data_IF_144366147569
#
_entry.id   IF_144366147569
#
_cell.length_a   1.000
_cell.length_b   1.000
_cell.length_c   1.000
_cell.angle_alpha   90.00
_cell.angle_beta   90.00
_cell.angle_gamma   90.00
#
_symmetry.space_group_name_H-M   'P 1'
#
loop_
_entity.id
_entity.type
_entity.pdbx_description
1 polymer ?
#
# COMPACT_ATOMS: atom_id res chain seq x y z
N UNK A 1 11.50 10.69 23.36
CA UNK A 1 9.84 10.47 22.68
C UNK A 1 9.81 9.11 22.71
N UNK A 2 8.56 8.87 23.34
CA UNK A 2 8.46 7.36 22.96
C UNK A 2 8.25 6.85 21.65
N UNK A 3 9.54 5.98 20.78
CA UNK A 3 9.61 5.87 19.19
C UNK A 3 8.88 4.30 19.43
N UNK A 4 7.51 4.66 18.39
CA UNK A 4 6.78 3.05 18.22
C UNK A 4 7.25 2.13 17.13
N UNK A 5 7.15 1.50 16.98
CA UNK A 5 7.58 -0.01 16.38
C UNK A 5 7.74 1.05 14.62
N UNK A 6 7.05 1.47 14.28
CA UNK A 6 6.55 2.17 12.73
C UNK A 6 7.05 3.49 12.79
N UNK A 7 7.47 4.32 13.94
CA UNK A 7 8.89 5.28 13.59
C UNK A 7 10.00 4.78 13.89
N UNK A 8 10.33 3.88 14.36
CA UNK A 8 11.76 3.47 13.99
C UNK A 8 11.55 2.57 12.99
N UNK A 9 11.27 2.11 12.31
CA UNK A 9 11.02 1.57 11.02
C UNK A 9 11.42 2.87 9.95
N UNK A 10 10.80 3.51 9.95
CA UNK A 10 10.92 4.49 9.35
C UNK A 10 12.06 5.51 9.24
N UNK A 11 13.05 5.34 10.33
CA UNK A 11 13.92 6.46 10.88
C UNK A 11 15.60 5.40 10.11
N UNK A 12 15.15 3.87 10.28
CA UNK A 12 16.39 2.85 10.10
C UNK A 12 16.45 3.10 8.40
N UNK A 13 14.72 3.02 7.96
CA UNK A 13 15.04 3.04 6.10
C UNK A 13 15.56 4.14 6.00
N UNK A 14 14.91 5.26 6.43
CA UNK A 14 15.45 6.51 6.11
C UNK A 14 17.03 6.75 5.69
N UNK A 15 17.83 5.76 6.92
CA UNK A 15 19.15 6.46 7.47
C UNK A 15 20.03 5.39 6.67
N UNK A 16 19.45 4.23 5.48
CA UNK A 16 19.86 3.36 4.60
C UNK A 16 19.12 3.94 3.46
N UNK A 17 18.92 4.78 3.01
CA UNK A 17 18.27 4.65 1.70
C UNK A 17 16.88 3.73 1.03
N UNK A 18 16.65 3.49 1.93
CA UNK A 18 15.68 1.93 1.76
C UNK A 18 14.28 2.51 1.41
N UNK A 19 13.41 2.68 0.01
CA UNK A 19 11.92 3.76 0.31
C UNK A 19 11.47 2.62 1.31
N UNK A 20 10.43 3.31 2.22
CA UNK A 20 9.25 2.66 2.81
C UNK A 20 8.15 3.05 2.80
N UNK A 21 7.23 2.34 2.93
CA UNK A 21 5.63 3.27 2.71
C UNK A 21 4.77 2.37 3.48
N UNK A 22 3.93 2.98 4.40
CA UNK A 22 2.47 1.94 4.84
C UNK A 22 1.68 1.36 4.08
N UNK A 23 1.35 0.42 4.20
CA UNK A 23 -0.15 -0.30 3.43
C UNK A 23 -1.29 -0.74 4.05
N UNK A 24 -2.17 -1.48 3.48
CA UNK A 24 -2.72 -1.93 4.63
C UNK A 24 -4.19 -0.94 4.73
N UNK A 25 -4.55 -0.90 6.20
CA UNK A 25 -5.53 -0.16 6.73
C UNK A 25 -4.99 0.79 7.58
N UNK A 26 -3.73 1.21 7.74
CA UNK A 26 -2.75 2.36 8.25
C UNK A 26 -2.78 3.10 7.04
N UNK A 27 -2.29 2.90 5.68
CA UNK A 27 -2.68 3.97 4.75
C UNK A 27 -3.80 4.42 4.19
N UNK A 28 -5.14 4.15 4.80
CA UNK A 28 -6.38 4.63 4.00
C UNK A 28 -6.46 6.20 4.75
N UNK A 29 -6.05 6.59 5.88
CA UNK A 29 -5.82 8.34 6.60
C UNK A 29 -5.08 8.99 5.27
N UNK A 30 -4.14 8.56 4.94
CA UNK A 30 -3.57 9.48 3.75
C UNK A 30 -4.09 9.82 2.56
N UNK A 31 -5.40 8.67 2.03
CA UNK A 31 -6.80 8.81 1.33
C UNK A 31 -8.15 9.71 1.65
N UNK A 32 -7.99 10.10 2.51
CA UNK A 32 -8.97 10.64 2.98
C UNK A 32 -9.98 9.77 3.35
N UNK A 33 -9.80 8.63 3.85
CA UNK A 33 -10.74 7.43 4.17
C UNK A 33 -10.23 7.08 5.84
N UNK A 34 -11.74 7.51 6.52
CA UNK A 34 -10.98 6.99 8.08
C UNK A 34 -11.30 5.18 8.08
N UNK A 35 -10.36 4.79 8.50
CA UNK A 35 -10.29 2.97 9.04
C UNK A 35 -9.59 3.14 10.30
N UNK A 36 -10.25 2.34 10.95
CA UNK A 36 -9.75 1.24 12.31
C UNK A 36 -8.23 0.10 12.09
N UNK A 37 -7.13 0.67 12.37
CA UNK A 37 -6.72 -1.51 12.29
C UNK A 37 -5.69 -1.06 13.48
N UNK A 38 -5.07 -2.65 14.34
CA UNK A 38 -4.27 -2.29 14.85
C UNK A 38 -2.60 -2.69 13.97
N UNK A 39 -3.09 -3.36 12.58
CA UNK A 39 -2.12 -4.17 11.82
C UNK A 39 -1.37 -3.30 11.38
N UNK A 40 0.34 -3.37 11.39
CA UNK A 40 1.06 -2.43 10.74
C UNK A 40 1.63 -3.43 9.74
N UNK A 41 1.22 -2.94 8.84
CA UNK A 41 1.95 -3.24 7.45
C UNK A 41 3.37 -2.29 6.69
N UNK A 42 4.23 -2.32 6.62
CA UNK A 42 5.14 -1.63 5.79
C UNK A 42 5.92 -2.28 4.61
N UNK A 43 5.54 -1.68 3.67
CA UNK A 43 6.53 -2.35 2.31
C UNK A 43 7.82 -1.75 2.52
N UNK A 44 9.03 -2.45 1.91
CA UNK A 44 9.85 -1.50 1.77
C UNK A 44 10.66 -2.02 0.58
N UNK A 45 11.27 -1.27 -0.29
CA UNK A 45 12.43 -1.18 -0.95
C UNK A 45 13.43 -2.00 -1.40
N UNK A 46 13.60 -3.26 -1.26
CA UNK A 46 15.44 -3.55 -0.88
C UNK A 46 15.47 -4.29 -2.35
N UNK A 47 16.84 -4.09 -3.15
CA UNK A 47 17.29 -4.67 -4.30
C UNK A 47 18.33 -5.78 -3.79
N UNK A 48 18.42 -5.98 -2.96
CA UNK A 48 19.82 -7.04 -2.78
C UNK A 48 19.17 -8.16 -1.69
N UNK A 49 19.94 -8.78 -1.04
CA UNK A 49 19.86 -9.31 0.39
C UNK A 49 20.90 -8.88 1.52
N UNK A 50 21.98 -8.23 1.00
CA UNK A 50 23.20 -7.49 1.35
C UNK A 50 22.34 -6.43 2.63
N UNK A 51 21.65 -5.92 1.79
CA UNK A 51 20.81 -4.74 1.81
C UNK A 51 19.52 -5.26 2.99
N UNK A 52 18.77 -5.65 2.37
CA UNK A 52 18.31 -6.58 3.46
C UNK A 52 18.84 -7.12 4.63
N UNK A 53 20.05 -7.79 5.08
CA UNK A 53 20.93 -7.43 5.99
C UNK A 53 20.75 -6.83 7.07
N UNK A 54 21.34 -5.77 6.18
CA UNK A 54 21.80 -4.18 6.87
C UNK A 54 20.97 -3.35 7.78
N UNK A 55 19.21 -3.74 7.15
CA UNK A 55 17.76 -3.32 7.62
C UNK A 55 17.64 -4.45 8.86
N UNK A 56 17.65 -5.48 9.07
CA UNK A 56 17.55 -6.40 9.69
C UNK A 56 18.44 -5.79 11.09
N UNK A 57 19.59 -5.80 10.92
CA UNK A 57 20.99 -5.85 12.07
C UNK A 57 20.66 -4.41 12.28
N UNK A 58 20.34 -3.30 11.68
CA UNK A 58 19.77 -2.76 12.35
C UNK A 58 18.22 -2.34 13.15
N UNK A 59 17.58 -2.88 12.54
CA UNK A 59 16.20 -3.38 13.78
C UNK A 59 16.94 -3.75 15.07
N UNK A 60 17.76 -4.95 15.07
CA UNK A 60 17.90 -5.74 16.37
C UNK A 60 18.98 -4.82 17.10
N UNK A 61 19.39 -3.86 16.55
CA UNK A 61 19.83 -2.69 17.69
C UNK A 61 19.05 -2.16 18.36
N UNK A 62 18.32 -2.00 17.48
CA UNK A 62 16.76 -1.32 18.37
C UNK A 62 16.14 -2.07 19.40
N UNK A 63 16.23 -3.47 19.21
CA UNK A 63 15.58 -4.55 20.14
C UNK A 63 14.26 -4.95 18.93
N UNK A 64 14.39 -4.48 17.94
CA UNK A 64 13.34 -5.16 16.64
C UNK A 64 13.50 -6.39 16.11
N UNK A 65 13.35 -7.76 16.15
CA UNK A 65 13.38 -8.70 15.61
C UNK A 65 12.59 -9.48 15.01
N UNK A 66 13.47 -10.10 14.18
CA UNK A 66 11.47 -11.14 13.08
C UNK A 66 12.48 -12.56 13.74
N UNK A 67 11.72 -13.39 13.99
CA UNK A 67 12.33 -14.92 14.47
C UNK A 67 12.22 -15.48 13.35
N UNK A 68 11.80 -15.02 12.00
CA UNK A 68 12.09 -15.93 10.91
C UNK A 68 13.55 -15.38 10.38
N UNK A 69 14.26 -16.07 9.28
CA UNK A 69 15.39 -15.83 8.01
C UNK A 69 15.19 -15.06 7.22
N UNK A 70 14.65 -13.87 6.78
CA UNK A 70 14.53 -12.98 6.13
C UNK A 70 14.90 -13.04 4.73
N UNK A 71 14.79 -13.85 3.61
CA UNK A 71 15.45 -13.50 2.22
C UNK A 71 14.94 -12.61 1.61
N UNK A 72 15.34 -12.08 0.17
CA UNK A 72 15.03 -11.51 -0.67
C UNK A 72 14.15 -11.80 -1.52
N UNK A 73 14.07 -13.20 -1.61
CA UNK A 73 12.75 -13.94 -2.20
C UNK A 73 11.69 -14.00 -1.79
N UNK A 74 11.38 -13.90 -0.67
CA UNK A 74 10.20 -13.98 0.15
C UNK A 74 9.46 -12.88 -0.17
N UNK A 75 8.06 -13.17 0.18
CA UNK A 75 7.05 -12.03 -0.26
C UNK A 75 7.09 -10.90 1.01
N UNK A 76 6.88 -11.45 2.64
CA UNK A 76 7.15 -10.55 3.88
C UNK A 76 7.79 -11.21 4.94
N UNK A 77 7.66 -10.55 5.82
CA UNK A 77 8.42 -11.34 7.09
C UNK A 77 7.86 -10.18 8.33
N UNK A 78 8.06 -11.06 9.61
CA UNK A 78 7.38 -10.34 10.30
C UNK A 78 8.63 -10.20 11.63
N UNK A 79 8.08 -8.60 12.15
CA UNK A 79 9.14 -8.45 13.04
C UNK A 79 8.48 -7.83 14.69
N UNK A 80 9.30 -7.85 15.66
CA UNK A 80 8.51 -8.14 17.06
C UNK A 80 9.31 -6.95 17.70
N UNK A 81 9.10 -6.40 18.30
CA UNK A 81 9.33 -5.14 19.55
C UNK A 81 8.47 -4.24 20.10
N UNK A 82 8.84 -3.56 20.90
CA UNK A 82 8.19 -2.50 21.84
C UNK A 82 6.13 -2.53 22.07
N UNK A 83 6.43 -4.16 22.51
CA UNK A 83 4.92 -4.94 22.31
C UNK A 83 3.74 -4.57 21.57
N UNK A 84 4.93 -4.55 20.62
CA UNK A 84 4.01 -4.47 18.96
C UNK A 84 4.76 -5.33 17.98
N UNK A 85 4.04 -5.76 16.78
CA UNK A 85 4.58 -6.49 16.10
C UNK A 85 4.21 -5.70 14.39
N UNK A 86 4.91 -5.75 13.09
CA UNK A 86 5.01 -5.55 12.16
C UNK A 86 4.80 -6.22 11.11
N UNK A 87 4.26 -6.12 10.14
CA UNK A 87 4.32 -6.77 8.80
C UNK A 87 5.49 -6.22 7.39
N UNK A 88 6.63 -6.69 7.24
CA UNK A 88 7.42 -6.15 6.39
C UNK A 88 6.99 -6.62 5.16
N UNK A 89 6.66 -5.84 4.05
CA UNK A 89 6.54 -6.31 3.24
C UNK A 89 7.84 -6.83 1.68
N UNK A 90 8.33 -7.01 1.18
CA UNK A 90 9.50 -7.32 0.30
C UNK A 90 8.73 -6.94 -1.11
N UNK A 91 7.28 -6.95 -1.40
CA UNK A 91 6.99 -6.34 -2.92
C UNK A 91 5.40 -6.19 -2.38
N UNK A 92 4.90 -4.71 -2.84
CA UNK A 92 3.56 -3.97 -2.66
C UNK A 92 2.53 -5.41 -2.21
N UNK A 93 2.38 -6.09 -2.84
CA UNK A 93 1.31 -7.27 -3.26
C UNK A 93 1.90 -8.99 -3.73
N UNK A 94 1.17 -9.58 -3.22
CA UNK A 94 1.06 -10.99 -4.27
C UNK A 94 1.22 -10.44 -5.49
N UNK A 95 0.88 -10.04 -6.58
CA UNK A 95 1.08 -10.22 -7.68
C UNK A 95 1.98 -9.25 -8.58
N UNK A 96 2.60 -8.48 -7.89
CA UNK A 96 3.42 -7.91 -8.21
C UNK A 96 4.64 -7.04 -7.50
N UNK A 97 5.98 -6.83 -8.14
CA UNK A 97 7.19 -6.32 -7.48
C UNK A 97 6.96 -4.75 -7.57
N UNK A 98 7.52 -4.25 -6.86
CA UNK A 98 8.18 -3.10 -7.04
C UNK A 98 8.91 -2.49 -8.63
N UNK A 99 8.30 -1.48 -9.02
CA UNK A 99 8.68 -0.69 -10.14
C UNK A 99 9.42 0.68 -9.89
N UNK A 100 9.99 1.16 -10.91
CA UNK A 100 10.70 2.53 -10.93
C UNK A 100 9.31 3.17 -10.80
N UNK A 101 8.66 3.37 -11.40
CA UNK A 101 7.37 4.44 -11.46
C UNK A 101 6.88 4.36 -9.91
N UNK A 102 6.57 3.53 -9.56
CA UNK A 102 6.09 3.55 -8.11
C UNK A 102 6.36 3.81 -6.89
N UNK A 103 8.20 3.56 -6.79
CA UNK A 103 8.77 4.10 -6.59
C UNK A 103 9.08 6.01 -6.25
N UNK A 104 9.04 6.28 -7.71
CA UNK A 104 9.08 7.73 -8.26
C UNK A 104 7.96 8.39 -7.63
N UNK A 105 6.69 7.77 -7.50
CA UNK A 105 5.46 8.14 -7.20
C UNK A 105 5.14 7.94 -5.53
N UNK A 106 5.49 7.83 -4.90
CA UNK A 106 5.66 7.60 -3.13
C UNK A 106 5.00 8.47 -2.66
N UNK A 107 4.33 9.02 -1.90
CA UNK A 107 3.61 10.43 -1.48
C UNK A 107 4.47 10.74 0.19
N UNK A 108 4.79 11.30 0.84
CA UNK A 108 4.73 11.85 2.05
C UNK A 108 3.33 11.80 2.65
N UNK A 109 3.76 11.62 4.01
CA UNK A 109 1.73 11.20 4.73
C UNK A 109 2.52 12.09 5.24
N UNK A 110 3.23 12.00 6.64
CA UNK A 110 3.19 12.80 8.45
C UNK A 110 4.76 12.50 8.20
N UNK A 111 5.50 13.27 8.56
CA UNK A 111 6.89 13.75 9.00
C UNK A 111 7.64 12.33 7.91
N UNK A 112 8.47 11.81 8.72
CA UNK A 112 9.06 10.87 7.78
C UNK A 112 8.42 9.55 7.22
N UNK A 113 6.45 9.49 7.43
CA UNK A 113 6.29 8.50 6.73
C UNK A 113 5.78 8.66 5.87
N UNK A 114 5.72 7.06 4.83
CA UNK A 114 5.45 7.43 3.24
C UNK A 114 3.93 6.84 3.08
N UNK A 115 3.52 6.84 1.80
CA UNK A 115 2.61 6.02 1.03
C UNK A 115 2.61 5.43 -0.11
N UNK A 116 1.99 4.60 -0.69
CA UNK A 116 2.22 4.35 -2.25
C UNK A 116 1.05 6.32 -2.68
N UNK A 117 1.16 5.88 -4.14
CA UNK A 117 -0.26 6.68 -5.00
C UNK A 117 -1.30 6.18 -4.30
N UNK A 118 -2.24 6.96 -4.92
CA UNK A 118 -3.53 6.57 -4.44
C UNK A 118 -3.44 5.68 -5.82
N UNK A 119 -3.54 5.65 -6.99
CA UNK A 119 -3.37 4.62 -7.57
C UNK A 119 -2.90 3.25 -7.90
N UNK A 120 -1.47 3.60 -7.22
CA UNK A 120 -0.63 2.36 -6.42
C UNK A 120 -0.97 1.46 -5.75
N UNK A 121 -2.19 2.40 -4.53
CA UNK A 121 -2.47 2.07 -3.44
C UNK A 121 -3.68 1.31 -4.09
N UNK A 122 -4.23 1.91 -4.91
CA UNK A 122 -5.71 0.89 -5.46
C UNK A 122 -5.31 -0.20 -6.56
N UNK A 123 -4.45 -0.50 -6.80
CA UNK A 123 -4.24 -1.57 -7.48
C UNK A 123 -3.59 -2.85 -6.49
N UNK A 124 -2.85 -2.68 -4.94
CA UNK A 124 -2.39 -3.52 -4.37
C UNK A 124 -3.73 -4.19 -3.77
N UNK A 125 -4.75 -3.51 -3.71
CA UNK A 125 -6.37 -4.06 -3.29
C UNK A 125 -6.56 -4.54 -4.26
N UNK A 126 -6.61 -4.22 -5.44
CA UNK A 126 -7.03 -5.08 -6.25
C UNK A 126 -6.72 -5.98 -6.72
N UNK A 127 -5.29 -6.20 -6.30
CA UNK A 127 -4.14 -7.37 -6.91
C UNK A 127 -4.20 -8.36 -5.65
N UNK A 128 -4.81 -8.42 -4.71
CA UNK A 128 -4.68 -9.29 -3.70
C UNK A 128 -5.59 -10.99 -4.09
N UNK A 129 -4.81 -11.96 -3.93
CA UNK A 129 -5.45 -13.38 -4.24
C UNK A 129 -6.75 -13.44 -3.33
N UNK A 130 -6.52 -12.81 -2.15
CA UNK A 130 -7.38 -13.24 -0.96
C UNK A 130 -8.48 -11.81 -0.48
N UNK A 131 -8.78 -11.15 -1.74
CA UNK A 131 -9.33 -9.94 -1.48
C UNK A 131 -10.57 -10.24 -1.05
N UNK A 132 -10.81 -9.62 0.25
CA UNK A 132 -12.20 -10.19 0.84
C UNK A 132 -13.04 -8.46 0.11
N UNK A 133 -14.50 -8.54 1.04
CA UNK A 133 -15.39 -7.58 0.64
C UNK A 133 -14.94 -6.38 1.49
N UNK A 134 -13.82 -6.20 2.73
CA UNK A 134 -13.48 -5.27 3.03
C UNK A 134 -12.66 -4.21 2.36
N UNK A 135 -11.75 -5.25 0.98
CA UNK A 135 -10.74 -4.18 -0.06
C UNK A 135 -11.75 -3.82 -1.13
N UNK A 136 -12.51 -4.52 -1.23
CA UNK A 136 -13.44 -3.72 -2.07
C UNK A 136 -14.20 -2.58 -1.21
N UNK A 137 -14.48 -2.21 -0.35
CA UNK A 137 -15.20 -1.73 0.63
C UNK A 137 -14.41 -0.06 0.36
N UNK A 138 -12.78 -0.35 0.90
CA UNK A 138 -11.70 0.70 0.86
C UNK A 138 -11.63 1.36 -0.43
N UNK A 139 -11.43 0.63 -1.45
CA UNK A 139 -11.61 1.05 -3.01
C UNK A 139 -12.62 2.16 -3.25
N UNK A 140 -13.65 1.53 -3.25
CA UNK A 140 -14.70 2.62 -3.19
C UNK A 140 -14.97 3.70 -2.84
N UNK A 141 -14.23 3.84 -1.18
CA UNK A 141 -14.52 4.76 -0.41
C UNK A 141 -13.13 5.56 -1.21
N UNK A 142 -11.67 5.01 -1.11
CA UNK A 142 -11.08 6.11 -2.15
C UNK A 142 -11.44 6.36 -3.25
N UNK A 143 -12.19 5.45 -3.96
CA UNK A 143 -12.73 6.53 -5.48
C UNK A 143 -12.83 7.47 -5.53
N UNK A 144 -14.38 7.55 -4.36
CA UNK A 144 -15.34 8.37 -4.09
C UNK A 144 -14.44 9.53 -3.37
N UNK A 145 -13.81 9.54 -2.61
CA UNK A 145 -13.19 10.69 -1.65
C UNK A 145 -12.10 11.26 -2.79
N UNK A 146 -11.27 10.40 -3.21
CA UNK A 146 -10.64 11.59 -4.25
C UNK A 146 -10.75 11.50 -5.98
N UNK A 147 -11.99 11.53 -6.24
CA UNK A 147 -12.16 11.01 -7.66
C UNK A 147 -11.85 12.52 -8.47
N UNK A 148 -10.91 13.58 -7.82
CA UNK A 148 -11.43 14.99 -8.47
C UNK A 148 -9.84 15.02 -8.62
N UNK A 149 -8.74 14.23 -7.86
CA UNK A 149 -7.44 14.46 -7.67
C UNK A 149 -6.56 12.91 -8.13
N UNK A 150 -7.45 11.89 -8.63
CA UNK A 150 -6.94 10.91 -9.19
C UNK A 150 -5.93 10.53 -10.35
N UNK A 151 -5.35 10.48 -10.50
CA UNK A 151 -4.32 10.64 -11.78
C UNK A 151 -5.34 9.03 -12.64
N UNK A 152 -6.20 9.53 -13.39
CA UNK A 152 -7.05 8.44 -14.11
C UNK A 152 -6.38 7.41 -15.10
N UNK A 153 -5.67 8.71 -15.85
CA UNK A 153 -4.33 7.52 -17.04
C UNK A 153 -3.39 6.80 -16.37
N UNK A 154 -3.08 7.31 -15.67
CA UNK A 154 -2.22 6.78 -14.40
C UNK A 154 -2.39 5.02 -14.09
N UNK A 155 -3.49 5.36 -13.37
CA UNK A 155 -4.84 4.67 -13.03
C UNK A 155 -5.07 3.46 -13.57
N UNK A 156 -5.35 3.59 -15.02
CA UNK A 156 -5.52 2.92 -16.05
C UNK A 156 -4.33 2.25 -16.97
N UNK A 157 -3.26 2.38 -16.71
CA UNK A 157 -1.93 2.30 -16.90
C UNK A 157 -1.93 1.55 -16.45
N UNK A 158 -2.01 1.14 -15.09
CA UNK A 158 -1.69 0.30 -14.11
C UNK A 158 -2.71 -1.07 -13.95
N UNK A 159 -4.02 -0.78 -13.83
CA UNK A 159 -4.88 -1.84 -14.37
C UNK A 159 -4.53 -2.58 -15.39
N UNK A 160 -4.33 -1.63 -16.63
CA UNK A 160 -3.84 -2.70 -17.74
C UNK A 160 -2.46 -3.36 -17.59
N UNK A 161 -1.46 -2.65 -17.06
CA UNK A 161 -0.20 -3.93 -16.40
C UNK A 161 -0.36 -4.23 -15.96
N UNK A 162 -1.40 -5.02 -15.26
CA UNK A 162 -1.55 -5.83 -14.34
C UNK A 162 -2.78 -7.07 -14.56
N UNK A 163 -3.43 -6.75 -15.69
CA UNK A 163 -4.71 -7.58 -16.27
C UNK A 163 -5.78 -7.36 -15.21
N UNK A 164 -6.36 -6.11 -14.14
CA UNK A 164 -7.13 -5.67 -13.39
C UNK A 164 -8.23 -5.03 -13.87
N UNK A 165 -8.50 -4.58 -15.01
CA UNK A 165 -9.30 -3.67 -15.91
C UNK A 165 -10.37 -4.28 -15.67
N UNK A 166 -11.04 -5.67 -15.72
CA UNK A 166 -11.90 -6.36 -15.57
C UNK A 166 -12.98 -6.39 -14.40
N UNK A 167 -11.62 -6.62 -13.33
CA UNK A 167 -12.48 -6.65 -11.60
C UNK A 167 -12.74 -5.02 -11.27
N UNK A 168 -11.58 -4.37 -11.77
CA UNK A 168 -11.90 -2.66 -11.77
C UNK A 168 -13.46 -2.73 -12.22
N UNK A 169 -14.02 -2.80 -13.37
CA UNK A 169 -15.32 -2.88 -13.99
C UNK A 169 -16.57 -2.95 -13.21
N UNK A 170 -15.54 -4.26 -13.06
CA UNK A 170 -17.23 -5.42 -12.01
C UNK A 170 -17.46 -4.60 -11.07
N UNK A 171 -16.28 -4.03 -10.04
CA UNK A 171 -16.57 -3.46 -8.99
C UNK A 171 -17.28 -2.19 -8.96
N UNK A 172 -17.27 -1.86 -10.53
CA UNK A 172 -17.69 -0.32 -10.45
C UNK A 172 -19.42 -0.29 -10.98
N UNK A 173 -19.94 -1.66 -11.92
CA UNK A 173 -20.38 -2.10 -11.37
C UNK A 173 -21.73 -2.87 -11.14
N UNK A 174 -20.91 -3.36 -10.03
CA UNK A 174 -21.70 -4.01 -8.24
C UNK A 174 -22.00 -2.53 -7.98
N UNK A 175 -21.12 -1.87 -7.89
CA UNK A 175 -21.53 -0.26 -7.21
C UNK A 175 -22.44 0.59 -7.51
N UNK A 176 -22.33 0.85 -8.97
CA UNK A 176 -23.57 1.36 -9.76
C UNK A 176 -25.29 1.40 -9.43
N UNK A 177 -25.18 -0.45 -8.86
CA UNK A 177 -26.38 -0.67 -8.83
C UNK A 177 -27.06 -0.46 -7.25
N UNK A 178 -26.29 0.08 -6.38
CA UNK A 178 -26.98 0.50 -5.22
C UNK A 178 -27.69 2.07 -5.81
N UNK A 179 -28.53 2.31 -5.47
CA UNK A 179 -29.23 3.39 -5.90
C UNK A 179 -28.95 4.58 -5.21
N UNK A 180 -28.69 4.83 -3.60
CA UNK A 180 -27.81 5.90 -3.00
C UNK A 180 -26.47 6.35 -3.55
N UNK A 181 -25.96 5.65 -5.10
CA UNK A 181 -25.10 5.90 -5.26
C UNK A 181 -24.32 5.65 -6.72
N UNK A 182 -25.48 5.62 -7.67
CA UNK A 182 -25.60 5.57 -8.78
C UNK A 182 -24.21 6.36 -9.60
N UNK A 183 -24.72 7.61 -9.17
CA UNK A 183 -24.59 9.17 -9.72
C UNK A 183 -23.26 9.15 -9.73
N UNK A 184 -22.63 8.80 -8.90
CA UNK A 184 -20.93 8.79 -8.56
C UNK A 184 -20.41 8.03 -8.72
N UNK A 185 -20.76 6.95 -9.13
CA UNK A 185 -20.60 5.58 -10.00
C UNK A 185 -20.38 5.77 -11.37
N UNK A 186 -21.65 6.57 -11.72
CA UNK A 186 -21.09 7.22 -13.19
C UNK A 186 -20.14 8.60 -13.87
N UNK A 187 -19.86 9.23 -12.78
CA UNK A 187 -18.97 10.03 -12.96
C UNK A 187 -17.87 9.51 -12.94
N UNK A 188 -17.45 8.56 -11.90
CA UNK A 188 -16.31 7.98 -11.74
C UNK A 188 -15.75 6.83 -12.94
N UNK A 189 -16.77 6.43 -13.30
CA UNK A 189 -16.54 5.45 -14.70
C UNK A 189 -16.58 6.54 -16.10
N UNK A 190 -17.22 7.09 -16.40
CA UNK A 190 -16.81 8.90 -16.87
C UNK A 190 -15.19 9.07 -17.18
N UNK A 191 -14.66 9.35 -16.18
CA UNK A 191 -13.51 9.98 -15.58
C UNK A 191 -12.85 9.00 -16.25
N UNK A 192 -12.49 7.61 -15.87
CA UNK A 192 -12.08 6.57 -16.21
C UNK A 192 -12.09 6.36 -17.78
N UNK A 193 -13.28 6.60 -18.22
CA UNK A 193 -13.11 5.85 -19.96
C UNK A 193 -13.05 6.84 -20.67
N UNK A 194 -12.81 8.54 -20.45
CA UNK A 194 -12.24 9.85 -20.91
C UNK A 194 -10.51 10.08 -20.61
N UNK A 195 -10.19 8.76 -19.75
CA UNK A 195 -8.36 9.11 -19.33
C UNK A 195 -7.80 8.22 -20.65
#
# INVERSE_FOLDING_TARGET
MKNNILEIIFEISSELNIPAVILGGLALPAYNVARTTLDIDICIYVTSQEKLDLFLDALKEKKIISHQNPKIYQDLFVVFGLNSEAEIWLKPCDLFDWDEKMVKKIKQFFENVYVLSIEDFILTKLARMDRSSIDISDVLKILIANKDIIDWKYLKYRLEWKGLVNDFKEIMKAFNLNDNQSEISQEILKKYNNS
#
